data_IF_421007274246
#
_entry.id   IF_421007274246
#
_cell.length_a   1.000
_cell.length_b   1.000
_cell.length_c   1.000
_cell.angle_alpha   90.00
_cell.angle_beta   90.00
_cell.angle_gamma   90.00
#
_symmetry.space_group_name_H-M   'P 1'
#
loop_
_entity.id
_entity.type
_entity.pdbx_description
1 polymer ?
#
# COMPACT_ATOMS: atom_id res chain seq x y z
N UNK A 1 -0.99 -0.14 6.94
CA UNK A 1 -0.51 0.70 6.85
C UNK A 1 -1.19 1.19 5.31
N UNK A 2 -3.06 1.86 5.66
CA UNK A 2 -3.37 1.65 4.59
C UNK A 2 -3.59 3.06 4.24
N UNK A 3 -4.29 3.75 5.01
CA UNK A 3 -4.42 5.06 5.03
C UNK A 3 -3.95 6.08 5.11
N UNK A 4 -2.54 6.11 5.10
CA UNK A 4 -1.57 7.09 4.96
C UNK A 4 -1.07 7.05 3.60
N UNK A 5 -0.81 6.20 3.31
CA UNK A 5 -0.28 5.94 1.75
C UNK A 5 -1.39 6.46 0.76
N UNK A 6 -2.92 5.53 1.29
CA UNK A 6 -4.29 6.42 -0.08
C UNK A 6 -3.85 8.40 0.27
N UNK A 7 -4.09 8.65 1.37
CA UNK A 7 -3.96 9.86 1.09
C UNK A 7 -2.80 10.43 0.41
N UNK A 8 -1.44 10.08 0.63
CA UNK A 8 -0.49 10.30 -0.24
C UNK A 8 -0.35 10.09 -1.52
N UNK A 9 -0.98 9.13 -2.26
CA UNK A 9 -1.30 8.69 -4.02
C UNK A 9 -2.35 10.21 -4.07
N UNK A 10 -2.81 10.55 -3.14
CA UNK A 10 -3.57 11.34 -3.80
C UNK A 10 -3.06 13.07 -3.95
N UNK A 11 -1.70 13.25 -3.56
CA UNK A 11 -0.90 14.24 -3.92
C UNK A 11 -0.07 14.41 -5.38
N UNK A 12 0.27 15.48 -5.60
CA UNK A 12 0.76 15.81 -7.41
C UNK A 12 2.36 15.23 -6.96
N UNK A 13 3.15 15.10 -5.80
CA UNK A 13 4.38 14.76 -5.93
C UNK A 13 4.21 14.48 -3.66
N UNK A 14 4.80 13.16 -3.70
CA UNK A 14 5.59 12.48 -1.96
C UNK A 14 6.87 13.44 -1.66
N UNK A 15 6.48 14.27 -0.51
CA UNK A 15 7.76 14.85 -0.16
C UNK A 15 8.15 13.48 1.29
N UNK A 16 8.83 12.54 0.97
CA UNK A 16 9.43 11.90 1.91
C UNK A 16 11.05 11.54 2.28
N UNK A 17 10.85 11.52 3.86
CA UNK A 17 12.23 10.99 4.19
C UNK A 17 12.85 10.02 3.50
N UNK A 18 14.27 9.96 3.19
CA UNK A 18 15.03 8.67 2.45
C UNK A 18 15.15 7.59 2.80
N UNK A 19 14.66 7.41 4.57
CA UNK A 19 14.55 6.11 5.23
C UNK A 19 12.74 5.98 5.74
N UNK A 20 11.89 7.04 5.30
CA UNK A 20 10.49 6.54 4.87
C UNK A 20 10.23 5.39 3.74
N UNK A 21 9.03 4.82 4.34
CA UNK A 21 8.49 4.22 3.16
C UNK A 21 6.89 4.11 3.17
N UNK A 22 6.22 3.96 2.28
CA UNK A 22 4.90 4.05 2.13
C UNK A 22 4.40 2.36 1.74
N UNK A 23 3.58 2.04 2.08
CA UNK A 23 2.84 0.09 2.41
C UNK A 23 1.75 -0.06 0.97
N UNK A 24 1.84 -1.25 0.71
CA UNK A 24 0.92 -1.45 0.19
C UNK A 24 -0.57 -1.14 0.57
N UNK A 25 -1.55 -0.61 -0.08
CA UNK A 25 -3.16 -0.49 0.09
C UNK A 25 -4.13 -1.41 0.06
N UNK A 26 -3.56 -3.00 -0.26
CA UNK A 26 -4.34 -4.29 -0.14
C UNK A 26 -4.96 -3.94 0.85
N UNK A 27 -6.85 -4.70 0.21
CA UNK A 27 -7.67 -4.60 1.48
C UNK A 27 -8.05 -6.06 2.24
N UNK A 28 -7.94 -5.65 3.63
CA UNK A 28 -7.88 -6.90 4.32
C UNK A 28 -9.43 -6.94 4.86
N UNK A 29 -9.34 -7.90 4.56
CA UNK A 29 -10.81 -8.51 4.85
C UNK A 29 -10.74 -10.10 5.99
N UNK A 30 -11.77 -10.23 6.90
CA UNK A 30 -12.32 -11.27 7.33
C UNK A 30 -13.13 -10.78 8.61
N UNK A 31 -13.73 -11.57 9.67
CA UNK A 31 -14.22 -11.34 10.76
C UNK A 31 -13.64 -11.83 12.30
N UNK A 32 -13.96 -11.77 13.44
CA UNK A 32 -13.68 -11.99 14.65
C UNK A 32 -13.29 -13.59 15.09
N UNK A 33 -13.95 -14.25 14.22
CA UNK A 33 -14.13 -15.84 14.72
C UNK A 33 -12.42 -16.06 13.71
N UNK A 34 -12.16 -15.52 12.37
CA UNK A 34 -10.92 -16.34 12.03
C UNK A 34 -9.77 -15.78 11.97
N UNK A 35 -10.04 -14.14 11.51
CA UNK A 35 -9.00 -12.96 11.54
C UNK A 35 -9.18 -12.50 10.54
N UNK A 36 -8.17 -11.30 10.06
CA UNK A 36 -7.77 -10.52 8.87
C UNK A 36 -7.17 -11.29 8.10
N UNK A 37 -7.58 -11.28 6.66
CA UNK A 37 -6.35 -11.69 5.90
C UNK A 37 -6.52 -10.78 4.82
N UNK A 38 -5.49 -11.01 3.20
CA UNK A 38 -5.55 -10.22 2.03
C UNK A 38 -6.49 -10.72 1.49
N UNK A 39 -7.27 -9.73 0.63
CA UNK A 39 -8.18 -9.73 0.16
C UNK A 39 -8.08 -11.39 -0.97
N UNK A 40 -6.79 -11.07 -1.52
CA UNK A 40 -6.60 -12.08 -2.67
C UNK A 40 -5.93 -13.58 -2.00
N UNK A 41 -5.58 -13.52 -1.15
CA UNK A 41 -5.50 -15.19 0.08
C UNK A 41 -6.87 -15.92 -0.13
N UNK A 42 -7.82 -14.91 0.53
CA UNK A 42 -9.75 -15.41 0.27
C UNK A 42 -9.88 -15.99 -1.10
N UNK A 43 -9.53 -15.09 -2.07
CA UNK A 43 -9.98 -15.85 -3.40
C UNK A 43 -9.02 -17.21 -3.81
N UNK A 44 -7.81 -17.25 -3.30
CA UNK A 44 -7.28 -18.27 -3.53
C UNK A 44 -7.37 -19.48 -2.62
N UNK A 45 -7.88 -19.11 -1.52
CA UNK A 45 -8.22 -20.70 -0.62
C UNK A 45 -9.78 -20.80 -1.17
N UNK A 46 -10.32 -20.04 -1.87
CA UNK A 46 -11.95 -20.67 -2.37
C UNK A 46 -11.62 -21.28 -3.79
N UNK A 47 -10.69 -20.72 -4.71
CA UNK A 47 -10.33 -21.16 -5.59
C UNK A 47 -9.27 -22.41 -5.17
N UNK A 48 -8.90 -22.55 -4.28
CA UNK A 48 -8.12 -23.75 -3.96
C UNK A 48 -8.92 -25.23 -3.77
N UNK A 49 -9.74 -24.78 -2.74
CA UNK A 49 -10.92 -25.75 -2.14
C UNK A 49 -11.75 -25.90 -2.95
N UNK A 50 -12.75 -24.84 -4.30
CA UNK A 50 -13.83 -25.28 -5.05
C UNK A 50 -14.59 -25.44 -4.35
N UNK A 51 -15.44 -26.72 -4.93
CA UNK A 51 -16.53 -27.11 -3.62
C UNK A 51 -16.47 -27.68 -2.39
N UNK A 52 -15.02 -27.93 -2.15
CA UNK A 52 -14.85 -28.45 -0.83
C UNK A 52 -14.37 -26.83 0.26
N UNK A 53 -14.56 -25.74 -0.40
CA UNK A 53 -14.34 -24.46 0.32
C UNK A 53 -15.83 -24.16 1.17
N UNK A 54 -15.60 -23.99 2.27
CA UNK A 54 -16.84 -23.51 3.49
C UNK A 54 -17.15 -22.08 2.90
N UNK A 55 -18.88 -22.59 2.89
CA UNK A 55 -19.51 -21.15 2.32
C UNK A 55 -18.99 -20.10 3.04
N UNK A 56 -18.54 -19.42 4.49
CA UNK A 56 -17.67 -18.43 4.83
C UNK A 56 -16.72 -18.25 3.77
N UNK A 57 -15.94 -18.94 3.46
CA UNK A 57 -14.61 -18.91 2.63
C UNK A 57 -15.46 -18.34 0.94
N UNK A 58 -16.06 -18.72 0.69
CA UNK A 58 -16.65 -18.56 -0.72
C UNK A 58 -17.66 -17.17 -0.73
N UNK A 59 -18.21 -16.62 0.77
CA UNK A 59 -18.50 -15.26 1.09
C UNK A 59 -17.26 -14.25 1.08
N UNK A 60 -16.32 -14.80 1.68
CA UNK A 60 -15.21 -13.79 1.93
C UNK A 60 -14.62 -13.48 0.80
N UNK A 61 -14.14 -14.30 -0.19
CA UNK A 61 -13.60 -14.26 -1.63
C UNK A 61 -14.33 -13.52 -2.48
N UNK A 62 -15.97 -13.67 -2.25
CA UNK A 62 -16.70 -12.48 -3.08
C UNK A 62 -16.35 -11.30 -2.89
N UNK A 63 -16.92 -10.82 -1.32
CA UNK A 63 -16.28 -9.67 -0.71
C UNK A 63 -14.70 -9.43 -1.01
N UNK A 64 -13.89 -10.10 -1.38
CA UNK A 64 -12.19 -9.64 -1.42
C UNK A 64 -12.35 -9.14 -2.73
N UNK A 65 -13.06 -9.88 -3.42
CA UNK A 65 -12.99 -9.24 -5.43
C UNK A 65 -13.82 -8.07 -5.49
N UNK A 66 -14.62 -7.68 -5.17
CA UNK A 66 -15.49 -6.42 -4.55
C UNK A 66 -14.88 -5.25 -3.94
N UNK A 67 -13.92 -5.69 -3.03
CA UNK A 67 -13.01 -5.01 -1.85
C UNK A 67 -11.55 -4.40 -3.12
N UNK A 68 -11.06 -5.22 -3.60
CA UNK A 68 -10.01 -5.22 -4.46
C UNK A 68 -10.46 -4.93 -5.83
N UNK A 69 -11.53 -4.98 -6.78
CA UNK A 69 -12.05 -4.11 -7.33
C UNK A 69 -12.14 -2.52 -6.90
N UNK A 70 -13.05 -2.28 -5.84
CA UNK A 70 -13.36 -0.76 -5.30
C UNK A 70 -11.87 -0.34 -4.98
N UNK A 71 -10.61 -0.47 -4.58
CA UNK A 71 -9.15 -0.17 -4.05
C UNK A 71 -8.54 -0.03 -5.42
N UNK A 72 -8.48 -0.73 -6.60
CA UNK A 72 -7.84 -0.71 -7.75
C UNK A 72 -8.84 0.63 -8.51
N UNK A 73 -9.57 0.68 -8.36
CA UNK A 73 -10.46 1.83 -8.93
C UNK A 73 -10.38 3.13 -8.33
N UNK A 74 -10.37 3.18 -7.48
CA UNK A 74 -9.76 4.26 -6.25
C UNK A 74 -8.36 4.33 -6.26
N UNK A 75 -7.54 3.73 -6.68
CA UNK A 75 -5.82 3.56 -6.61
C UNK A 75 -5.63 4.43 -7.99
N UNK A 76 -6.37 4.31 -9.26
CA UNK A 76 -6.42 4.07 -10.42
C UNK A 76 -6.59 5.84 -10.56
N UNK A 77 -7.84 6.20 -10.01
CA UNK A 77 -8.27 7.93 -9.68
C UNK A 77 -7.20 8.43 -9.18
N UNK A 78 -6.70 7.91 -8.29
CA UNK A 78 -5.62 8.79 -7.46
C UNK A 78 -4.22 9.35 -8.47
N UNK A 79 -3.94 8.04 -8.85
CA UNK A 79 -2.91 8.38 -9.63
C UNK A 79 -2.64 8.52 -11.13
N UNK A 80 -4.26 8.89 -11.68
CA UNK A 80 -4.38 8.88 -12.80
C UNK A 80 -3.71 10.49 -13.38
N UNK A 81 -2.90 10.92 -14.52
CA UNK A 81 -1.96 11.70 -14.27
C UNK A 81 -0.84 12.06 -13.66
N UNK A 82 -0.67 11.59 -12.86
CA UNK A 82 0.38 12.02 -11.67
C UNK A 82 1.58 10.62 -11.36
N UNK A 83 1.44 9.43 -12.68
CA UNK A 83 2.53 8.48 -12.81
C UNK A 83 3.28 8.84 -13.96
N UNK A 84 4.93 8.85 -13.85
CA UNK A 84 5.30 9.26 -14.54
C UNK A 84 5.87 8.00 -15.90
N UNK A 85 5.79 8.01 -16.73
CA UNK A 85 6.08 7.72 -18.25
C UNK A 85 7.52 6.76 -17.41
N UNK A 86 7.21 5.38 -18.02
CA UNK A 86 8.87 4.39 -17.64
C UNK A 86 10.23 4.85 -18.46
N UNK A 87 11.10 4.08 -18.42
CA UNK A 87 12.37 4.72 -18.88
C UNK A 87 11.76 4.05 -20.80
N UNK A 88 10.43 3.48 -21.09
CA UNK A 88 10.82 3.23 -22.59
C UNK A 88 9.61 3.85 -23.08
N UNK A 89 8.91 4.89 -22.30
CA UNK A 89 7.95 5.48 -22.36
C UNK A 89 6.26 4.56 -22.43
N UNK A 90 6.35 3.58 -21.52
CA UNK A 90 5.22 2.74 -21.54
C UNK A 90 4.41 3.77 -20.06
N UNK A 91 2.99 3.51 -20.26
CA UNK A 91 2.25 3.80 -19.18
C UNK A 91 2.04 2.73 -18.19
N UNK A 92 3.03 3.34 -16.93
CA UNK A 92 3.52 2.49 -15.68
C UNK A 92 1.78 2.54 -14.87
N UNK A 93 1.04 3.23 -15.26
CA UNK A 93 -0.14 3.17 -13.87
C UNK A 93 -0.52 1.88 -13.69
N UNK A 94 -0.95 1.30 -14.69
CA UNK A 94 -1.25 -0.62 -14.68
C UNK A 94 -0.34 -1.25 -13.43
N UNK A 95 0.90 -1.13 -14.06
CA UNK A 95 1.99 -1.33 -13.31
C UNK A 95 2.02 -1.29 -11.87
N UNK A 96 1.44 0.21 -11.27
CA UNK A 96 1.57 0.53 -10.09
C UNK A 96 0.43 0.29 -8.79
N UNK A 97 -0.83 0.22 -9.61
CA UNK A 97 -1.95 -0.21 -9.58
C UNK A 97 -1.98 -1.38 -9.17
N UNK A 98 -1.61 -2.58 -9.98
CA UNK A 98 -1.46 -3.79 -9.63
C UNK A 98 0.08 -4.12 -7.94
N UNK A 99 1.03 -3.08 -7.85
CA UNK A 99 1.51 -3.83 -7.34
C UNK A 99 1.63 -2.94 -5.68
N UNK A 100 0.39 -1.84 -6.12
CA UNK A 100 0.00 -1.70 -4.98
C UNK A 100 -1.20 -2.03 -3.78
N UNK A 101 -1.60 -2.99 -4.92
CA UNK A 101 -3.22 -3.32 -4.32
C UNK A 101 -3.50 -5.11 -4.43
N UNK A 102 -2.68 -6.08 -5.67
CA UNK A 102 -2.79 -6.59 -6.07
C UNK A 102 -2.26 -8.04 -4.84
N UNK A 103 -1.57 -7.34 -3.77
CA UNK A 103 -1.41 -9.03 -3.13
C UNK A 103 0.03 -9.50 -3.43
N UNK A 104 0.62 -9.36 -4.20
CA UNK A 104 2.35 -9.59 -4.48
C UNK A 104 3.40 -9.09 -3.34
N UNK A 105 2.64 -8.71 -2.85
CA UNK A 105 3.06 -7.51 -1.39
C UNK A 105 2.59 -8.19 -0.33
N UNK A 106 3.37 -8.80 1.00
CA UNK A 106 2.34 -8.78 1.98
C UNK A 106 2.44 -7.66 2.86
N UNK A 107 1.42 -7.37 3.56
CA UNK A 107 0.87 -5.90 3.90
C UNK A 107 2.00 -5.09 4.86
N UNK A 108 2.79 -5.80 4.92
CA UNK A 108 4.02 -5.40 5.95
C UNK A 108 5.00 -4.56 4.94
N UNK A 109 5.28 -4.90 3.70
CA UNK A 109 6.31 -4.89 2.96
C UNK A 109 6.43 -3.27 2.61
N UNK A 110 7.83 -3.02 3.14
CA UNK A 110 7.78 -1.53 3.08
C UNK A 110 7.73 -1.42 1.02
N UNK A 111 7.48 -0.19 0.79
CA UNK A 111 7.96 0.33 -0.46
C UNK A 111 9.18 1.50 -0.21
N UNK A 112 10.11 1.62 -0.28
CA UNK A 112 11.43 3.01 -0.24
C UNK A 112 10.77 3.87 -1.24
N UNK A 113 11.72 5.18 -0.66
CA UNK A 113 11.32 6.31 -1.67
C UNK A 113 11.86 5.84 -3.09
N UNK A 114 12.78 5.42 -3.25
CA UNK A 114 14.03 4.71 -4.73
C UNK A 114 12.94 4.04 -5.23
N UNK A 115 11.97 2.68 -5.06
CA UNK A 115 11.44 1.90 -5.21
C UNK A 115 10.02 2.43 -5.76
N UNK A 116 9.48 3.33 -4.82
CA UNK A 116 8.63 4.23 -5.77
C UNK A 116 8.76 4.94 -6.35
N UNK A 117 9.78 5.91 -6.59
CA UNK A 117 10.50 6.21 -7.85
C UNK A 117 10.63 5.18 -8.99
N UNK A 118 10.71 4.25 -9.26
CA UNK A 118 10.79 3.30 -9.49
C UNK A 118 9.72 2.75 -10.59
N UNK A 119 8.49 2.57 -9.33
CA UNK A 119 7.53 2.30 -10.24
C UNK A 119 6.97 3.71 -10.69
N UNK A 120 7.25 5.15 -10.80
CA UNK A 120 6.82 6.12 -11.39
C UNK A 120 5.99 6.92 -10.88
N UNK A 121 6.16 6.52 -9.33
CA UNK A 121 5.34 7.80 -7.92
C UNK A 121 6.07 8.70 -8.69
N UNK A 122 5.67 9.77 -8.17
CA UNK A 122 6.31 11.51 -8.14
C UNK A 122 6.66 11.50 -6.63
N UNK A 123 7.73 11.23 -6.39
CA UNK A 123 8.30 11.26 -5.38
C UNK A 123 10.15 11.92 -5.37
N UNK A 124 9.93 12.73 -3.66
CA UNK A 124 10.97 13.71 -3.42
C UNK A 124 11.44 13.78 -2.49
N UNK A 125 12.61 13.20 -2.06
CA UNK A 125 13.57 13.33 -0.89
C UNK A 125 14.19 14.50 -0.13
N UNK A 126 14.09 15.52 -0.93
CA UNK A 126 14.13 17.08 -0.12
C UNK A 126 13.38 17.11 1.12
N UNK A 127 13.43 16.33 1.76
CA UNK A 127 12.58 16.31 3.20
C UNK A 127 12.90 17.93 3.80
N UNK A 128 12.09 18.55 4.14
CA UNK A 128 12.53 19.69 5.17
C UNK A 128 12.76 19.68 6.81
N UNK A 129 13.70 20.11 6.96
CA UNK A 129 14.71 19.55 8.40
C UNK A 129 14.23 20.42 9.42
N UNK A 130 12.98 21.23 9.59
CA UNK A 130 12.16 21.63 10.03
C UNK A 130 11.08 20.77 10.83
N UNK A 131 10.88 19.59 10.00
CA UNK A 131 10.12 18.77 10.05
C UNK A 131 10.46 17.73 10.90
N UNK A 132 12.27 17.30 11.01
CA UNK A 132 12.55 16.82 11.74
C UNK A 132 12.69 17.21 13.11
N UNK A 133 13.17 18.54 13.61
CA UNK A 133 13.11 19.32 14.58
C UNK A 133 11.93 19.24 15.22
N UNK A 134 10.43 19.12 14.76
CA UNK A 134 9.23 19.37 15.19
C UNK A 134 8.95 17.74 15.36
N UNK A 135 9.78 16.95 15.09
CA UNK A 135 9.09 14.86 15.04
C UNK A 135 10.23 15.01 16.68
N UNK A 136 11.55 15.45 16.80
CA UNK A 136 12.07 15.51 17.86
C UNK A 136 10.78 15.96 19.40
N UNK A 137 9.83 16.99 19.28
CA UNK A 137 9.54 17.15 20.09
C UNK A 137 8.08 16.33 20.66
N UNK A 138 8.32 15.28 19.70
CA UNK A 138 7.05 14.14 19.98
C UNK A 138 8.28 13.08 20.96
N UNK A 139 8.15 13.20 21.99
CA UNK A 139 8.38 11.88 23.09
C UNK A 139 7.70 10.04 22.64
N UNK A 140 8.30 9.19 22.35
CA UNK A 140 7.45 8.23 21.89
C UNK A 140 7.10 7.57 23.68
N UNK A 141 6.27 7.08 23.72
CA UNK A 141 5.87 6.75 25.09
C UNK A 141 6.67 5.92 25.81
N UNK A 142 7.85 4.77 25.03
CA UNK A 142 8.16 4.01 25.44
C UNK A 142 9.71 4.69 24.43
N UNK A 143 10.87 4.64 25.77
CA UNK A 143 12.36 4.32 24.41
C UNK A 143 12.59 3.25 24.31
N UNK A 144 12.78 2.77 23.05
CA UNK A 144 13.38 1.87 22.79
C UNK A 144 14.44 1.81 21.64
N UNK A 145 14.86 2.75 21.45
CA UNK A 145 16.42 3.16 20.85
C UNK A 145 16.55 4.59 21.18
N UNK A 146 17.77 4.63 21.39
CA UNK A 146 19.10 6.33 21.54
C UNK A 146 19.26 6.97 20.29
N UNK A 147 19.23 7.89 19.78
CA UNK A 147 20.00 7.96 18.84
C UNK A 147 21.15 8.56 19.55
N UNK A 148 22.15 8.14 18.90
CA UNK A 148 23.68 8.51 19.30
C UNK A 148 24.11 9.72 18.08
N UNK A 149 24.12 10.78 18.27
CA UNK A 149 24.77 12.01 17.73
C UNK A 149 26.49 11.82 17.59
#
# INVERSE_FOLDING_TARGET
MSGGTIIALAADEIVMDKDAVIGPIDPQIGDLIRGTFPAPSWIYAAETKKEDAEDSTLVMSDISRKALYLTQTVARELLEGKVEVGPGGEDMLDKVVEKLVSGEMIHSAPLSAREAKELGISVNTDFPEEVHDFMKLFRPVKKTVEYVG
#
